data_IF_613435427667
#
_entry.id   IF_613435427667
#
_cell.length_a   1.000
_cell.length_b   1.000
_cell.length_c   1.000
_cell.angle_alpha   90.00
_cell.angle_beta   90.00
_cell.angle_gamma   90.00
#
_symmetry.space_group_name_H-M   'P 1'
#
loop_
_entity.id
_entity.type
_entity.pdbx_description
1 polymer ?
#
# COMPACT_ATOMS: atom_id res chain seq x y z
N UNK A 1 -9.66 22.02 -3.86
CA UNK A 1 -10.17 21.14 -4.44
C UNK A 1 -9.23 19.71 -3.96
N UNK A 2 -10.12 18.52 -4.77
CA UNK A 2 -9.47 17.39 -4.41
C UNK A 2 -7.96 17.62 -6.09
N UNK A 3 -8.50 18.17 -7.37
CA UNK A 3 -7.85 18.26 -8.40
C UNK A 3 -6.33 19.57 -8.13
N UNK A 4 -6.45 20.07 -7.14
CA UNK A 4 -6.12 20.86 -6.82
C UNK A 4 -4.48 20.31 -5.98
N UNK A 5 -5.13 19.57 -5.55
CA UNK A 5 -4.55 18.59 -4.27
C UNK A 5 -3.23 17.93 -5.30
N UNK A 6 -4.47 16.89 -5.92
CA UNK A 6 -3.21 15.84 -6.63
C UNK A 6 -2.38 16.64 -7.90
N UNK A 7 -2.60 17.84 -8.37
CA UNK A 7 -1.95 19.01 -9.48
C UNK A 7 -0.58 19.27 -8.52
N UNK A 8 -0.77 19.47 -6.86
CA UNK A 8 -0.20 20.06 -5.91
C UNK A 8 1.33 18.97 -5.64
N UNK A 9 0.42 17.67 -5.11
CA UNK A 9 1.22 16.67 -5.14
C UNK A 9 2.08 16.09 -6.53
N UNK A 10 1.78 16.39 -7.65
CA UNK A 10 2.56 16.19 -9.00
C UNK A 10 3.88 16.70 -9.34
N UNK A 11 3.22 18.21 -8.67
CA UNK A 11 4.59 18.93 -9.03
C UNK A 11 6.29 18.79 -7.59
N UNK A 12 5.37 18.37 -6.42
CA UNK A 12 6.16 18.38 -5.67
C UNK A 12 7.19 16.93 -6.02
N UNK A 13 6.22 15.86 -6.35
CA UNK A 13 6.96 14.74 -7.61
C UNK A 13 8.03 14.81 -8.04
N UNK A 14 7.60 15.71 -9.21
CA UNK A 14 8.30 16.05 -10.52
C UNK A 14 9.72 16.84 -9.72
N UNK A 15 10.06 17.31 -8.22
CA UNK A 15 11.40 17.42 -7.61
C UNK A 15 12.23 16.24 -6.95
N UNK A 16 11.38 15.32 -7.21
CA UNK A 16 11.92 14.02 -6.96
C UNK A 16 12.65 13.10 -8.13
N UNK A 17 12.29 13.25 -8.91
CA UNK A 17 12.01 12.13 -10.68
C UNK A 17 14.02 12.16 -10.57
N UNK A 18 14.86 12.98 -10.18
CA UNK A 18 16.29 12.41 -10.19
C UNK A 18 16.87 12.21 -8.98
N UNK A 19 16.25 11.84 -7.86
CA UNK A 19 16.46 11.18 -6.20
C UNK A 19 15.75 9.70 -6.05
N UNK A 20 16.79 9.17 -5.38
CA UNK A 20 16.03 8.33 -4.67
C UNK A 20 15.84 8.54 -3.17
N UNK A 21 14.23 7.55 -3.10
CA UNK A 21 14.05 7.50 -1.78
C UNK A 21 13.70 6.34 -0.87
N UNK A 22 14.56 6.53 0.33
CA UNK A 22 14.36 5.42 0.75
C UNK A 22 12.84 5.18 1.93
N UNK A 23 12.29 4.08 1.71
CA UNK A 23 11.73 3.87 2.34
C UNK A 23 11.94 2.72 3.84
N UNK A 24 11.20 2.76 4.51
CA UNK A 24 11.85 1.41 5.58
C UNK A 24 10.59 1.38 6.32
N UNK A 25 10.37 -0.06 6.10
CA UNK A 25 9.00 -1.13 6.51
C UNK A 25 8.38 -1.26 5.64
N UNK A 26 8.25 -2.82 4.73
CA UNK A 26 6.86 -3.01 4.10
C UNK A 26 5.81 -3.52 4.33
N UNK A 27 5.96 -2.72 5.19
CA UNK A 27 3.84 -2.82 5.90
C UNK A 27 2.93 -2.06 5.07
N UNK A 28 1.97 -1.59 5.18
CA UNK A 28 1.03 -1.05 4.25
C UNK A 28 1.14 0.66 3.84
N UNK A 29 1.80 0.96 4.65
CA UNK A 29 2.15 2.54 4.69
C UNK A 29 3.26 2.36 3.92
N UNK A 30 4.18 1.80 3.74
CA UNK A 30 5.79 1.56 2.82
C UNK A 30 5.64 0.99 1.64
N UNK A 31 4.62 0.23 1.22
CA UNK A 31 4.05 -0.36 0.27
C UNK A 31 2.82 0.65 -0.67
N UNK A 32 2.17 1.62 -0.10
CA UNK A 32 1.22 2.38 -0.83
C UNK A 32 2.71 3.30 -1.32
N UNK A 33 3.20 4.27 -0.62
CA UNK A 33 4.60 4.88 -1.15
C UNK A 33 5.43 4.58 -2.33
N UNK A 34 5.79 3.32 -1.70
CA UNK A 34 6.36 2.96 -2.71
C UNK A 34 5.87 2.61 -4.59
N UNK A 35 4.56 2.41 -3.99
CA UNK A 35 3.64 1.91 -5.58
C UNK A 35 3.48 3.20 -6.09
N UNK A 36 2.96 4.14 -4.88
CA UNK A 36 3.10 5.64 -5.71
C UNK A 36 4.33 6.18 -6.00
N UNK A 37 4.84 5.98 -5.57
CA UNK A 37 6.49 7.30 -6.52
C UNK A 37 6.61 6.51 -7.22
N UNK A 38 6.88 5.18 -7.60
CA UNK A 38 7.65 4.31 -8.42
C UNK A 38 6.36 4.43 -9.64
N UNK A 39 5.36 4.64 -9.69
CA UNK A 39 4.49 5.18 -10.82
C UNK A 39 4.46 6.45 -10.91
N UNK A 40 5.32 7.13 -10.58
CA UNK A 40 5.56 8.44 -11.13
C UNK A 40 6.76 8.93 -11.40
N UNK A 41 8.00 7.36 -11.63
CA UNK A 41 9.01 7.88 -11.69
C UNK A 41 9.77 7.74 -11.21
N UNK A 42 9.87 7.98 -9.84
CA UNK A 42 10.60 7.92 -8.60
C UNK A 42 11.32 6.78 -7.67
N UNK A 43 12.79 6.57 -7.79
CA UNK A 43 13.59 5.61 -7.41
C UNK A 43 13.31 5.41 -6.18
N UNK A 44 12.97 4.05 -5.89
CA UNK A 44 12.49 3.66 -4.49
C UNK A 44 13.63 1.97 -3.65
N UNK A 45 14.13 2.43 -2.95
CA UNK A 45 14.87 1.53 -1.66
C UNK A 45 13.58 1.02 -1.09
N UNK A 46 13.50 0.29 -0.46
CA UNK A 46 12.54 -0.43 0.03
C UNK A 46 12.88 -1.89 1.04
N UNK A 47 13.37 -1.05 2.43
CA UNK A 47 14.15 -1.75 3.23
C UNK A 47 12.94 -2.64 3.91
N UNK A 48 12.82 -3.81 3.47
CA UNK A 48 12.12 -4.47 4.81
C UNK A 48 13.18 -6.20 5.76
N UNK A 49 12.61 -5.75 7.19
CA UNK A 49 13.88 -6.46 7.93
C UNK A 49 13.04 -7.62 8.21
N UNK A 50 11.62 -8.36 7.92
CA UNK A 50 11.35 -9.71 7.99
C UNK A 50 11.87 -10.62 7.75
N UNK A 51 13.09 -10.58 6.45
CA UNK A 51 13.88 -11.53 6.22
C UNK A 51 14.58 -12.27 7.26
N UNK A 52 15.17 -11.28 7.95
CA UNK A 52 16.56 -11.52 8.93
C UNK A 52 15.51 -11.38 10.48
N UNK A 53 14.68 -10.52 10.73
CA UNK A 53 14.14 -10.94 11.82
C UNK A 53 12.58 -10.60 11.92
N UNK A 54 11.72 -11.01 12.40
CA UNK A 54 10.24 -11.28 12.78
C UNK A 54 9.86 -10.85 13.80
N UNK A 55 8.83 -9.56 14.23
CA UNK A 55 8.02 -9.54 15.19
C UNK A 55 7.22 -11.09 15.84
N UNK A 56 6.99 -11.18 17.17
CA UNK A 56 5.96 -11.85 17.10
C UNK A 56 4.81 -11.60 16.55
N UNK A 57 4.51 -10.74 16.11
CA UNK A 57 2.74 -10.83 15.36
C UNK A 57 3.02 -11.11 13.54
N UNK A 58 4.36 -11.21 13.55
CA UNK A 58 4.62 -11.83 11.88
C UNK A 58 4.78 -12.87 11.53
N UNK A 59 4.20 -13.53 10.58
CA UNK A 59 4.20 -14.86 10.17
C UNK A 59 5.03 -15.27 9.22
N UNK A 60 4.76 -14.09 8.12
CA UNK A 60 5.32 -14.14 6.76
C UNK A 60 6.49 -13.38 6.54
N UNK A 61 6.94 -13.19 5.43
CA UNK A 61 8.43 -12.72 4.77
C UNK A 61 7.68 -11.30 3.62
N UNK A 62 6.18 -12.13 3.48
CA UNK A 62 5.29 -11.08 2.24
C UNK A 62 4.89 -9.60 3.16
N UNK A 63 5.32 -8.65 1.84
CA UNK A 63 5.12 -7.57 2.04
C UNK A 63 3.51 -7.13 2.46
N UNK A 64 3.31 -6.04 2.84
CA UNK A 64 1.83 -5.79 3.48
C UNK A 64 1.12 -6.43 4.13
N UNK A 65 2.20 -7.48 4.92
CA UNK A 65 0.98 -8.42 6.24
C UNK A 65 0.00 -7.72 7.11
N UNK A 66 -1.37 -8.28 7.52
CA UNK A 66 -2.18 -7.48 7.83
C UNK A 66 -2.20 -8.48 9.38
N UNK A 67 -1.17 -8.13 10.21
CA UNK A 67 -0.84 -8.97 11.57
C UNK A 67 -2.27 -8.84 12.67
N UNK A 68 -2.83 -8.29 12.99
CA UNK A 68 -4.02 -8.24 13.82
C UNK A 68 -5.41 -9.07 13.14
N UNK A 69 -6.18 -8.54 12.17
CA UNK A 69 -7.06 -9.21 11.83
C UNK A 69 -7.18 -8.59 9.71
N UNK A 70 -7.92 -9.50 9.65
CA UNK A 70 -7.89 -9.65 7.68
C UNK A 70 -9.81 -8.21 7.48
N UNK A 71 -9.66 -7.88 8.35
CA UNK A 71 -10.76 -6.82 8.21
C UNK A 71 -10.21 -5.04 8.46
N UNK A 72 -10.54 -4.71 7.22
CA UNK A 72 -9.97 -2.93 7.02
C UNK A 72 -11.16 -2.33 7.29
N UNK A 73 -12.25 -3.07 8.17
CA UNK A 73 -13.38 -2.06 9.03
C UNK A 73 -14.34 -1.87 8.21
N UNK A 74 -15.21 -0.61 8.40
CA UNK A 74 -16.46 -0.78 7.90
C UNK A 74 -16.13 -0.10 6.08
N UNK A 75 -17.08 -0.41 5.69
CA UNK A 75 -17.34 0.52 4.12
C UNK A 75 -18.45 1.19 3.95
N UNK A 76 -19.40 1.27 5.06
CA UNK A 76 -20.27 2.18 5.36
C UNK A 76 -20.31 3.76 5.37
N UNK A 77 -20.60 4.22 4.42
CA UNK A 77 -20.47 5.76 3.76
C UNK A 77 -20.44 7.08 5.06
N UNK A 78 -21.36 6.46 5.52
CA UNK A 78 -21.52 7.31 6.86
C UNK A 78 -20.79 7.10 8.24
N UNK A 79 -19.96 5.91 8.12
CA UNK A 79 -18.67 5.52 9.40
C UNK A 79 -17.53 6.21 8.51
N UNK A 80 -16.75 6.35 9.38
CA UNK A 80 -15.36 7.19 9.28
C UNK A 80 -14.50 5.99 8.87
N UNK A 81 -14.23 5.21 8.70
CA UNK A 81 -13.80 4.18 8.18
C UNK A 81 -13.94 3.77 6.53
N UNK A 82 -15.36 4.21 6.23
CA UNK A 82 -15.82 4.38 4.94
C UNK A 82 -15.74 5.36 4.22
N UNK A 83 -16.25 6.36 4.90
CA UNK A 83 -15.34 7.71 4.06
C UNK A 83 -13.87 7.74 3.92
N UNK A 84 -13.02 7.42 4.88
CA UNK A 84 -11.77 7.39 4.06
C UNK A 84 -11.44 6.67 3.00
N UNK A 85 -12.36 5.50 3.37
CA UNK A 85 -12.20 4.17 1.88
C UNK A 85 -12.54 5.02 0.99
N UNK A 86 -13.59 5.86 0.53
CA UNK A 86 -14.26 6.68 -0.35
C UNK A 86 -12.71 7.52 -0.80
N UNK A 87 -12.14 8.65 -0.01
CA UNK A 87 -11.25 9.44 0.05
C UNK A 87 -9.98 8.60 -1.06
N UNK A 88 -9.55 7.78 -0.29
CA UNK A 88 -8.11 6.70 -0.56
C UNK A 88 -9.00 6.38 -2.16
N UNK A 89 -10.19 5.78 -2.54
CA UNK A 89 -10.27 5.16 -4.09
C UNK A 89 -10.27 6.43 -4.63
N UNK A 90 -11.12 8.16 -4.29
CA UNK A 90 -10.63 9.13 -5.21
C UNK A 90 -9.19 9.26 -5.01
N UNK A 91 -8.41 9.05 -4.79
CA UNK A 91 -6.97 9.03 -4.86
C UNK A 91 -6.18 7.92 -5.13
N UNK A 92 -6.70 7.10 -6.00
CA UNK A 92 -6.62 5.83 -6.67
C UNK A 92 -5.39 4.99 -5.82
N UNK A 93 -5.91 4.69 -4.58
CA UNK A 93 -5.27 4.05 -3.50
C UNK A 93 -4.91 2.90 -4.22
N UNK A 94 -3.80 2.09 -3.95
CA UNK A 94 -3.64 1.03 -4.39
C UNK A 94 -3.78 -0.37 -3.72
N UNK A 95 -3.47 -0.11 -2.60
CA UNK A 95 -4.30 -1.02 -1.79
C UNK A 95 -5.47 -1.11 -1.12
N UNK A 96 -6.16 -0.14 -1.63
CA UNK A 96 -7.51 -0.42 -1.60
C UNK A 96 -7.88 -1.59 -2.63
N UNK A 97 -7.40 -1.27 -3.94
CA UNK A 97 -7.67 -1.92 -5.49
C UNK A 97 -7.29 -3.13 -5.03
N UNK A 98 -6.32 -3.71 -4.25
CA UNK A 98 -5.46 -4.95 -4.00
C UNK A 98 -6.61 -5.59 -2.89
N UNK A 99 -7.62 -5.27 -2.07
CA UNK A 99 -8.02 -5.45 -0.74
C UNK A 99 -9.71 -5.74 -1.41
N UNK A 100 -10.16 -5.14 -2.58
CA UNK A 100 -11.02 -5.24 -2.94
C UNK A 100 -10.93 -6.26 -3.94
N UNK A 101 -10.17 -6.63 -4.52
CA UNK A 101 -10.04 -7.63 -5.45
C UNK A 101 -9.67 -9.23 -4.85
N UNK A 102 -9.48 -9.10 -2.96
CA UNK A 102 -9.14 -10.13 -2.61
C UNK A 102 -9.95 -10.12 -1.62
N UNK A 103 -11.46 -9.10 -1.42
CA UNK A 103 -12.72 -9.16 -0.73
C UNK A 103 -13.34 -11.11 -0.52
N UNK A 104 -13.41 -11.20 0.68
CA UNK A 104 -14.02 -12.25 1.48
C UNK A 104 -15.30 -11.63 1.89
N UNK A 105 -16.57 -12.67 1.87
CA UNK A 105 -18.36 -11.83 2.46
C UNK A 105 -17.49 -11.73 4.21
N UNK A 106 -18.19 -10.42 4.27
CA UNK A 106 -18.37 -9.68 5.69
C UNK A 106 -18.98 -8.71 5.83
N UNK A 107 -20.01 -9.20 5.51
CA UNK A 107 -21.55 -7.91 6.01
C UNK A 107 -20.96 -6.56 5.38
N UNK A 108 -20.82 -5.51 6.13
CA UNK A 108 -20.86 -3.83 5.96
C UNK A 108 -18.81 -3.77 6.12
N UNK A 109 -18.28 -4.56 6.09
CA UNK A 109 -16.67 -4.66 6.61
C UNK A 109 -16.01 -5.45 4.93
N UNK A 110 -14.92 -4.26 5.19
CA UNK A 110 -14.22 -4.83 4.03
C UNK A 110 -12.99 -5.95 4.55
N UNK A 111 -13.43 -7.34 4.47
CA UNK A 111 -12.54 -8.78 4.75
C UNK A 111 -11.43 -9.02 3.91
N UNK A 112 -10.73 -9.19 3.87
CA UNK A 112 -9.25 -9.77 2.84
C UNK A 112 -9.32 -11.34 3.05
N UNK A 113 -8.70 -12.00 1.93
CA UNK A 113 -7.91 -13.39 2.09
C UNK A 113 -6.46 -12.71 2.50
N UNK A 114 -6.12 -12.68 3.66
CA UNK A 114 -5.03 -11.99 3.77
C UNK A 114 -3.69 -12.68 3.14
N UNK A 115 -3.28 -13.60 3.01
CA UNK A 115 -2.28 -14.31 2.13
C UNK A 115 -2.23 -13.83 0.90
N UNK A 116 -3.84 -14.22 0.24
CA UNK A 116 -3.74 -13.73 -1.51
C UNK A 116 -3.10 -12.01 -1.15
N UNK A 117 -3.61 -10.89 -0.28
CA UNK A 117 -3.39 -9.70 -0.22
C UNK A 117 -1.85 -9.20 -0.08
N UNK A 118 -1.65 -9.96 0.56
CA UNK A 118 -0.01 -9.91 0.74
C UNK A 118 0.84 -10.25 -0.53
N UNK A 119 0.58 -11.49 -1.19
CA UNK A 119 1.02 -11.76 -2.37
C UNK A 119 1.11 -11.36 -3.43
N UNK A 120 -0.34 -10.83 -3.59
CA UNK A 120 -0.32 -9.49 -4.58
C UNK A 120 0.65 -8.53 -4.64
N UNK A 121 0.31 -7.38 -3.25
CA UNK A 121 1.18 -6.21 -2.87
C UNK A 121 2.67 -6.84 -3.70
N UNK A 122 3.34 -7.84 -2.61
CA UNK A 122 4.80 -8.39 -2.68
C UNK A 122 5.11 -8.43 -4.12
N UNK A 123 4.15 -9.18 -5.14
CA UNK A 123 4.28 -9.49 -6.47
C UNK A 123 4.62 -8.14 -7.51
N UNK A 124 3.74 -7.27 -6.89
CA UNK A 124 3.53 -5.58 -8.06
C UNK A 124 4.74 -4.70 -7.13
N UNK A 125 5.17 -4.63 -6.24
CA UNK A 125 6.01 -4.23 -5.50
C UNK A 125 7.69 -4.93 -6.01
N UNK A 126 7.81 -6.25 -5.90
CA UNK A 126 8.94 -6.59 -6.70
C UNK A 126 8.99 -6.72 -7.84
N UNK A 127 7.99 -6.82 -8.95
CA UNK A 127 7.62 -6.93 -10.40
C UNK A 127 8.57 -5.61 -10.88
N UNK A 128 8.35 -4.40 -10.10
CA UNK A 128 8.73 -3.31 -10.78
C UNK A 128 10.04 -2.74 -10.42
N UNK A 129 10.88 -3.33 -11.14
CA UNK A 129 12.79 -4.24 -10.73
C UNK A 129 13.14 -2.51 -10.78
N UNK A 130 12.71 -1.84 -11.93
CA UNK A 130 13.82 -0.47 -12.44
C UNK A 130 13.88 -0.15 -11.61
N UNK A 131 12.72 0.43 -10.89
CA UNK A 131 12.49 1.86 -10.14
C UNK A 131 12.34 1.06 -7.86
N UNK A 132 12.46 0.33 -8.00
CA UNK A 132 12.24 -0.20 -7.06
C UNK A 132 13.46 -1.39 -6.21
N UNK A 133 14.31 -0.85 -5.42
CA UNK A 133 15.26 -1.99 -4.86
C UNK A 133 14.97 -2.79 -3.52
N UNK A 134 15.00 -3.76 -3.35
CA UNK A 134 14.02 -4.39 -1.84
C UNK A 134 15.79 -4.59 -1.13
N UNK A 135 15.77 -4.24 -0.14
CA UNK A 135 16.74 -4.79 0.35
C UNK A 135 16.14 -5.34 1.82
#
# INVERSE_FOLDING_TARGET
SLKERKLFVQMQIANLQNKEVNIIGAGLAGCESAYFLTQNGVKVNLYEMKKIKKTPAQKSELFGELVCSNSLKSTEPLSASGLLKLELEKLDCFLLKVAKNCAVPSGNSLSVDREKFSKIITNEIKNNKKEVVTK
#
